data_IF_169445763285
#
_entry.id   IF_169445763285
#
_cell.length_a   1.000
_cell.length_b   1.000
_cell.length_c   1.000
_cell.angle_alpha   90.00
_cell.angle_beta   90.00
_cell.angle_gamma   90.00
#
_symmetry.space_group_name_H-M   'P 1'
#
loop_
_entity.id
_entity.type
_entity.pdbx_description
1 polymer ?
#
# COMPACT_ATOMS: atom_id res chain seq x y z
N UNK A 1 -18.21 16.64 -35.55
CA UNK A 1 -17.53 16.09 -35.37
C UNK A 1 -16.13 16.96 -34.65
N UNK A 2 -15.36 16.09 -34.18
CA UNK A 2 -14.26 16.24 -33.50
C UNK A 2 -13.44 16.78 -35.01
N UNK A 3 -11.94 17.24 -34.83
CA UNK A 3 -10.92 17.05 -35.80
C UNK A 3 -9.73 16.13 -35.58
N UNK A 4 -9.64 15.28 -36.79
CA UNK A 4 -8.82 14.20 -36.34
C UNK A 4 -7.17 14.70 -36.13
N UNK A 5 -7.01 15.84 -35.88
CA UNK A 5 -6.02 16.37 -34.74
C UNK A 5 -6.43 16.42 -33.78
N UNK A 6 -7.11 16.39 -33.05
CA UNK A 6 -7.82 16.37 -31.82
C UNK A 6 -7.58 15.01 -31.08
N UNK A 7 -8.24 13.78 -32.16
CA UNK A 7 -7.87 12.59 -31.30
C UNK A 7 -6.73 12.04 -31.16
N UNK A 8 -5.86 12.15 -32.27
CA UNK A 8 -4.83 11.41 -32.30
C UNK A 8 -3.71 12.06 -31.18
N UNK A 9 -3.76 13.84 -30.76
CA UNK A 9 -3.08 14.39 -29.53
C UNK A 9 -3.59 14.00 -28.27
N UNK A 10 -5.16 13.57 -28.52
CA UNK A 10 -5.97 13.07 -26.97
C UNK A 10 -4.97 11.65 -26.75
N UNK A 11 -5.19 10.48 -27.81
CA UNK A 11 -4.37 9.26 -27.37
C UNK A 11 -2.93 9.13 -27.29
N UNK A 12 -2.11 10.23 -27.94
CA UNK A 12 -1.00 10.11 -27.46
C UNK A 12 -0.73 10.81 -26.16
N UNK A 13 -1.58 11.70 -25.52
CA UNK A 13 -1.66 11.99 -24.15
C UNK A 13 -2.06 10.72 -22.86
N UNK A 14 -3.21 10.38 -23.26
CA UNK A 14 -3.17 9.05 -22.91
C UNK A 14 -2.42 7.78 -22.63
N UNK A 15 -1.82 7.46 -23.65
CA UNK A 15 -0.46 6.56 -23.50
C UNK A 15 0.76 7.35 -22.56
N UNK A 16 0.90 8.41 -22.59
CA UNK A 16 1.97 8.73 -21.48
C UNK A 16 2.02 9.00 -20.47
N UNK A 17 0.44 9.16 -19.90
CA UNK A 17 -0.33 9.07 -18.72
C UNK A 17 0.09 7.48 -18.50
N UNK A 18 -0.39 6.74 -18.99
CA UNK A 18 -0.07 4.85 -18.46
C UNK A 18 0.89 4.54 -18.58
N UNK A 19 1.81 5.30 -19.29
CA UNK A 19 3.33 4.83 -18.87
C UNK A 19 4.10 5.87 -17.63
N UNK A 20 3.83 6.80 -17.18
CA UNK A 20 4.14 7.58 -16.26
C UNK A 20 3.21 6.37 -14.80
N UNK A 21 1.77 6.59 -14.69
CA UNK A 21 1.35 5.65 -14.04
C UNK A 21 1.83 4.26 -13.80
N UNK A 22 2.25 3.33 -15.25
CA UNK A 22 3.20 2.11 -14.76
C UNK A 22 4.39 2.07 -13.76
N UNK A 23 5.01 3.05 -14.41
CA UNK A 23 7.00 3.77 -13.52
C UNK A 23 6.26 4.15 -12.13
N UNK A 24 5.66 4.56 -12.19
CA UNK A 24 5.35 4.90 -10.52
C UNK A 24 4.35 3.51 -9.64
N UNK A 25 3.97 2.81 -10.44
CA UNK A 25 3.65 1.84 -9.38
C UNK A 25 4.83 0.62 -9.29
N UNK A 26 5.22 0.54 -10.12
CA UNK A 26 6.49 -0.32 -10.43
C UNK A 26 7.41 0.11 -9.57
N UNK A 27 8.42 1.24 -9.31
CA UNK A 27 8.92 2.18 -8.65
C UNK A 27 8.36 1.96 -6.90
N UNK A 28 7.44 2.40 -6.97
CA UNK A 28 6.99 2.60 -5.49
C UNK A 28 6.68 0.79 -4.89
N UNK A 29 5.91 0.04 -6.04
CA UNK A 29 5.80 -1.14 -4.67
C UNK A 29 7.34 -1.99 -4.88
N UNK A 30 8.21 -1.96 -5.61
CA UNK A 30 9.59 -2.18 -5.59
C UNK A 30 10.60 -1.72 -4.40
N UNK A 31 10.46 -0.45 -4.35
CA UNK A 31 10.84 0.37 -3.28
C UNK A 31 10.32 0.28 -1.88
N UNK A 32 9.61 -0.27 -1.72
CA UNK A 32 8.41 -1.13 -0.67
C UNK A 32 8.56 -2.32 -0.35
N UNK A 33 9.05 -3.04 -1.06
CA UNK A 33 9.22 -4.54 -0.85
C UNK A 33 11.10 -4.48 -0.31
N UNK A 34 11.76 -3.65 -0.86
CA UNK A 34 13.23 -3.61 -0.56
C UNK A 34 13.27 -2.67 0.88
N UNK A 35 12.66 -1.71 1.06
CA UNK A 35 12.39 -1.08 2.62
C UNK A 35 12.25 -1.81 3.67
N UNK A 36 11.04 -2.65 3.51
CA UNK A 36 10.75 -3.72 3.66
C UNK A 36 10.73 -4.73 4.33
N UNK A 37 11.90 -5.57 3.34
CA UNK A 37 13.20 -5.90 3.61
C UNK A 37 14.15 -5.86 4.80
N UNK A 38 14.51 -4.31 4.88
CA UNK A 38 15.01 -3.85 6.09
C UNK A 38 14.23 -4.03 7.86
N UNK A 39 13.01 -4.16 7.60
CA UNK A 39 12.30 -4.40 8.94
C UNK A 39 12.54 -5.26 9.76
N UNK A 40 12.68 -4.76 11.11
CA UNK A 40 12.72 -5.70 11.89
C UNK A 40 11.76 -7.42 12.17
N UNK A 41 12.42 -8.00 12.15
CA UNK A 41 12.03 -9.15 12.06
C UNK A 41 11.45 -9.68 13.58
N UNK A 42 11.08 -10.94 13.82
CA UNK A 42 10.75 -11.59 14.86
C UNK A 42 9.29 -12.28 15.31
N UNK A 43 8.53 -12.63 16.00
CA UNK A 43 7.03 -12.90 16.52
C UNK A 43 6.70 -11.77 16.87
N UNK A 44 6.14 -11.20 15.80
CA UNK A 44 5.10 -9.91 15.79
C UNK A 44 3.89 -10.08 17.29
N UNK A 45 3.42 -11.07 17.07
CA UNK A 45 2.23 -11.25 18.05
C UNK A 45 3.17 -11.59 19.71
N UNK A 46 4.39 -12.20 19.80
CA UNK A 46 4.77 -12.19 21.29
C UNK A 46 5.63 -10.62 21.87
N UNK A 47 4.38 -9.44 22.16
CA UNK A 47 5.23 -8.62 22.42
C UNK A 47 6.54 -8.12 23.65
N UNK A 48 6.65 -9.18 23.82
CA UNK A 48 7.76 -8.73 25.18
C UNK A 48 9.27 -8.63 24.18
N UNK A 49 9.15 -9.86 23.93
CA UNK A 49 10.37 -10.36 22.45
C UNK A 49 10.41 -9.38 21.90
N UNK A 50 9.28 -9.02 20.77
CA UNK A 50 9.01 -8.32 19.82
C UNK A 50 9.93 -6.44 19.91
N UNK A 51 9.40 -6.12 21.21
CA UNK A 51 9.98 -4.73 21.22
C UNK A 51 10.90 -5.01 21.87
N UNK A 52 11.63 -5.57 22.75
CA UNK A 52 12.83 -5.88 22.74
C UNK A 52 13.98 -5.89 21.32
N UNK A 53 13.37 -6.18 20.71
CA UNK A 53 14.16 -6.16 19.06
C UNK A 53 13.91 -4.73 18.27
N UNK A 54 13.23 -4.06 19.09
CA UNK A 54 12.76 -2.78 18.24
C UNK A 54 13.42 -2.16 19.02
N UNK A 55 13.03 -2.27 20.23
CA UNK A 55 14.32 -1.02 21.18
C UNK A 55 15.66 -1.27 20.86
N UNK A 56 16.01 -2.10 20.26
CA UNK A 56 17.47 -2.09 19.67
C UNK A 56 17.91 -2.19 18.45
N UNK A 57 16.94 -1.76 17.55
CA UNK A 57 17.45 -0.91 16.52
C UNK A 57 16.94 0.62 16.00
N UNK A 58 17.72 0.82 15.39
CA UNK A 58 18.74 2.21 15.43
C UNK A 58 18.01 2.42 14.20
N UNK A 59 17.94 2.12 12.93
CA UNK A 59 17.01 2.04 11.83
C UNK A 59 15.64 2.51 11.34
N UNK A 60 14.52 2.06 12.78
CA UNK A 60 13.83 1.97 12.71
C UNK A 60 12.74 2.98 11.87
N UNK A 61 13.00 4.29 12.74
CA UNK A 61 12.35 5.63 11.92
C UNK A 61 12.62 5.60 10.56
N UNK A 62 14.34 5.52 9.98
CA UNK A 62 14.32 5.75 8.56
C UNK A 62 13.44 4.48 7.58
N UNK A 63 13.45 3.15 8.23
CA UNK A 63 12.73 1.87 7.73
C UNK A 63 11.29 2.73 7.01
N UNK A 64 10.65 2.96 8.41
CA UNK A 64 9.19 3.65 8.36
C UNK A 64 9.26 4.84 7.27
N UNK A 65 9.94 5.81 7.79
CA UNK A 65 9.66 6.88 6.46
C UNK A 65 10.04 6.51 4.94
N UNK A 66 10.82 5.37 4.95
CA UNK A 66 11.09 4.69 3.73
C UNK A 66 9.93 4.52 2.79
N UNK A 67 9.18 3.14 3.90
CA UNK A 67 7.98 2.43 3.39
C UNK A 67 7.02 3.71 3.64
N UNK A 68 6.84 4.77 3.89
CA UNK A 68 5.96 5.65 3.77
C UNK A 68 6.30 6.65 2.38
N UNK A 69 7.62 6.85 1.94
CA UNK A 69 7.82 7.40 0.63
C UNK A 69 7.38 6.70 -0.30
N UNK A 70 8.05 5.13 -0.31
CA UNK A 70 7.53 4.00 -1.38
C UNK A 70 6.18 3.82 -1.66
N UNK A 71 4.85 3.97 -0.75
CA UNK A 71 3.66 3.59 -0.38
C UNK A 71 2.80 4.91 -1.00
N UNK A 72 3.50 6.16 -1.21
CA UNK A 72 3.24 7.78 -1.35
C UNK A 72 3.52 7.16 -3.37
N UNK A 73 4.32 7.31 -3.61
CA UNK A 73 4.86 6.73 -5.08
C UNK A 73 3.98 5.94 -5.50
N UNK A 74 3.83 4.75 -4.92
CA UNK A 74 3.05 3.82 -5.35
C UNK A 74 1.04 4.13 -5.37
N UNK A 75 0.50 4.57 -4.03
CA UNK A 75 -0.03 5.13 -4.69
C UNK A 75 -0.55 6.25 -5.58
N UNK A 76 0.21 7.61 -5.57
CA UNK A 76 0.20 8.50 -6.66
C UNK A 76 0.49 8.23 -8.31
N UNK A 77 0.88 6.59 -8.39
CA UNK A 77 0.79 5.70 -9.59
C UNK A 77 -0.60 5.48 -9.64
N UNK A 78 -1.15 4.76 -8.81
CA UNK A 78 -2.52 4.51 -8.69
C UNK A 78 -3.55 5.84 -8.90
N UNK A 79 -3.49 6.87 -8.66
CA UNK A 79 -4.08 8.18 -9.11
C UNK A 79 -4.11 8.32 -10.60
N UNK A 80 -2.50 8.18 -11.05
CA UNK A 80 -2.41 8.55 -12.59
C UNK A 80 -2.91 7.24 -13.48
N UNK A 81 -3.02 6.30 -12.94
CA UNK A 81 -3.49 5.18 -13.05
C UNK A 81 -5.33 5.52 -13.75
N UNK A 82 -5.91 5.91 -12.12
CA UNK A 82 -7.35 6.28 -12.64
C UNK A 82 -7.82 7.38 -13.72
N UNK A 83 -6.35 8.58 -13.56
CA UNK A 83 -6.35 9.57 -14.53
C UNK A 83 -6.42 9.04 -15.91
N UNK A 84 -5.49 8.42 -16.38
CA UNK A 84 -5.49 7.67 -17.74
C UNK A 84 -6.36 7.15 -18.37
N UNK A 85 -7.38 6.39 -17.47
CA UNK A 85 -8.15 5.15 -17.83
C UNK A 85 -9.52 5.87 -17.98
N UNK A 86 -9.84 7.72 -17.37
CA UNK A 86 -10.96 8.38 -17.97
C UNK A 86 -10.44 8.63 -19.05
N UNK A 87 -8.92 8.90 -19.31
CA UNK A 87 -8.70 10.30 -20.29
C UNK A 87 -8.96 9.23 -21.64
N UNK A 88 -8.80 7.83 -21.34
CA UNK A 88 -8.99 7.02 -22.33
C UNK A 88 -10.59 6.45 -22.49
N UNK A 89 -11.48 6.83 -22.19
CA UNK A 89 -12.98 6.96 -21.83
C UNK A 89 -13.39 8.10 -22.38
N UNK A 90 -12.91 9.36 -22.44
CA UNK A 90 -12.87 10.50 -22.69
C UNK A 90 -14.06 11.11 -21.91
N UNK A 91 -14.35 10.27 -20.84
CA UNK A 91 -15.18 11.07 -19.81
C UNK A 91 -14.73 10.49 -17.64
N UNK A 92 -14.82 11.07 -17.35
CA UNK A 92 -14.58 10.78 -15.62
C UNK A 92 -16.07 9.49 -14.99
N UNK A 93 -15.48 8.45 -15.36
CA UNK A 93 -15.97 7.52 -14.38
C UNK A 93 -16.48 7.48 -12.88
N UNK A 94 -17.53 6.92 -12.55
CA UNK A 94 -17.90 6.91 -11.21
C UNK A 94 -17.19 5.68 -10.52
N UNK A 95 -16.57 5.36 -11.13
CA UNK A 95 -15.40 3.84 -10.56
C UNK A 95 -14.35 4.78 -10.12
N UNK A 96 -13.68 5.75 -11.57
CA UNK A 96 -12.79 7.06 -11.33
C UNK A 96 -12.33 7.43 -10.48
N UNK A 97 -13.83 7.89 -10.01
CA UNK A 97 -14.08 9.03 -8.59
C UNK A 97 -14.06 8.21 -7.57
N UNK A 98 -14.89 7.67 -6.92
CA UNK A 98 -14.37 6.62 -5.84
C UNK A 98 -13.12 5.85 -5.79
N UNK A 99 -13.09 5.58 -6.90
CA UNK A 99 -11.15 4.34 -6.80
C UNK A 99 -10.27 5.81 -6.28
N UNK A 100 -10.70 7.12 -6.86
CA UNK A 100 -9.39 8.08 -6.92
C UNK A 100 -9.75 8.63 -4.85
N UNK A 101 -10.65 8.73 -4.58
CA UNK A 101 -11.12 9.10 -3.37
C UNK A 101 -10.62 8.16 -2.02
N UNK A 102 -11.03 6.92 -2.39
CA UNK A 102 -10.75 5.84 -1.63
C UNK A 102 -8.91 6.07 -1.70
N UNK A 103 -8.27 5.81 -2.59
CA UNK A 103 -6.86 5.80 -3.04
C UNK A 103 -6.27 6.86 -2.29
N UNK A 104 -6.62 8.40 -2.15
CA UNK A 104 -6.41 8.98 -1.16
C UNK A 104 -7.00 8.63 0.17
N UNK A 105 -7.49 7.94 0.74
CA UNK A 105 -7.88 7.98 1.99
C UNK A 105 -7.04 6.81 2.92
N UNK A 106 -6.84 5.86 1.74
CA UNK A 106 -5.55 5.11 1.78
C UNK A 106 -4.16 5.71 2.40
N UNK A 107 -3.49 6.73 1.43
CA UNK A 107 -2.75 7.27 1.79
C UNK A 107 -2.80 7.76 3.25
N UNK A 108 -3.77 8.60 3.74
CA UNK A 108 -4.33 9.05 4.94
C UNK A 108 -4.00 8.04 6.14
N UNK A 109 -4.50 7.24 5.46
CA UNK A 109 -4.84 5.96 6.24
C UNK A 109 -3.14 5.43 7.22
N UNK A 110 -2.49 4.86 5.72
CA UNK A 110 -1.06 4.73 5.24
C UNK A 110 0.29 5.90 6.30
N UNK A 111 -0.47 6.93 6.21
CA UNK A 111 0.13 8.01 6.90
C UNK A 111 0.19 8.24 8.02
N UNK A 112 -1.18 7.99 8.59
CA UNK A 112 -1.58 7.68 10.47
C UNK A 112 -0.61 6.27 10.95
N UNK A 113 -0.81 5.11 10.19
CA UNK A 113 -0.27 3.74 10.29
C UNK A 113 1.38 4.12 10.98
N UNK A 114 1.99 5.21 9.73
CA UNK A 114 3.52 5.40 9.63
C UNK A 114 4.08 5.85 11.02
N UNK A 115 3.15 7.02 11.40
CA UNK A 115 3.07 7.79 12.63
C UNK A 115 3.08 6.97 13.63
N UNK A 116 2.22 6.35 13.71
CA UNK A 116 1.59 5.07 15.07
C UNK A 116 3.04 4.16 14.97
N UNK A 117 3.38 3.44 13.97
CA UNK A 117 4.22 2.60 13.84
C UNK A 117 5.73 2.92 14.20
N UNK A 118 6.28 4.25 13.21
CA UNK A 118 7.56 4.20 13.09
C UNK A 118 8.12 5.26 14.17
N UNK A 119 7.32 6.42 14.80
CA UNK A 119 7.07 7.26 15.70
C UNK A 119 6.32 6.12 16.92
N UNK A 120 5.29 6.65 17.73
CA UNK A 120 4.98 6.20 18.51
C UNK A 120 5.01 5.21 18.95
N UNK A 121 4.91 4.14 18.23
CA UNK A 121 5.45 2.76 19.08
C UNK A 121 7.04 2.50 19.17
N UNK A 122 7.82 3.24 18.59
CA UNK A 122 9.47 2.86 18.67
C UNK A 122 9.65 3.90 20.23
N UNK A 123 9.30 4.73 20.11
CA UNK A 123 9.27 6.11 21.83
C UNK A 123 8.87 5.09 22.31
N UNK A 124 7.24 4.63 22.51
CA UNK A 124 7.01 3.87 23.82
C UNK A 124 8.21 2.65 24.15
N UNK A 125 8.42 1.65 23.16
CA UNK A 125 8.99 0.80 23.15
C UNK A 125 10.66 1.00 23.87
N UNK A 126 11.11 2.15 23.40
CA UNK A 126 12.28 2.62 23.75
C UNK A 126 12.04 3.32 25.67
N UNK A 127 11.21 3.89 25.70
CA UNK A 127 10.71 4.66 26.95
C UNK A 127 10.87 2.67 28.03
N UNK A 128 9.91 2.00 27.67
CA UNK A 128 10.20 0.96 28.35
C UNK A 128 10.75 0.05 28.19
N UNK A 129 12.42 0.12 27.41
CA UNK A 129 13.38 -0.53 27.27
C UNK A 129 14.39 -0.35 28.46
N UNK A 130 14.46 0.96 28.56
CA UNK A 130 15.15 1.82 29.55
C UNK A 130 14.47 2.55 30.81
N UNK A 131 13.09 2.17 31.05
CA UNK A 131 12.48 1.88 32.76
C UNK A 131 12.83 1.36 33.55
N UNK A 132 13.08 2.39 34.63
CA UNK A 132 13.39 1.54 36.26
C UNK A 132 12.39 0.48 36.32
N UNK A 133 12.86 -0.57 36.93
CA UNK A 133 11.71 -1.97 37.33
C UNK A 133 10.33 -1.52 37.72
N UNK A 134 10.01 -0.66 38.90
CA UNK A 134 9.51 -0.23 39.31
C UNK A 134 8.41 0.19 38.44
N UNK A 135 8.91 0.93 37.15
CA UNK A 135 7.81 1.41 36.21
C UNK A 135 7.87 0.40 34.92
N UNK A 136 8.65 -0.51 34.79
CA UNK A 136 8.39 -1.46 33.68
C UNK A 136 7.07 -1.66 33.23
N UNK A 137 6.30 -2.38 34.09
CA UNK A 137 5.13 -2.74 33.12
C UNK A 137 4.28 -2.14 32.96
N UNK A 138 4.10 -0.86 33.65
CA UNK A 138 3.19 0.28 33.31
C UNK A 138 3.59 0.85 31.75
N UNK A 139 5.16 1.16 31.75
CA UNK A 139 5.08 1.10 30.64
C UNK A 139 5.00 0.11 29.71
N UNK A 140 5.57 -0.86 29.43
CA UNK A 140 5.29 -2.16 28.68
C UNK A 140 3.35 -2.04 28.26
N UNK A 141 2.81 -1.62 29.07
CA UNK A 141 1.17 -1.82 28.94
C UNK A 141 0.70 -0.71 27.81
N UNK A 142 1.55 0.80 28.14
CA UNK A 142 1.46 1.88 27.10
C UNK A 142 2.15 1.14 26.18
N UNK A 143 3.06 0.49 25.44
CA UNK A 143 3.43 0.21 24.46
C UNK A 143 2.39 -0.84 23.49
N UNK A 144 1.72 -1.43 24.56
CA UNK A 144 0.79 -2.48 23.84
C UNK A 144 0.04 -2.19 23.29
N UNK A 145 -0.64 -1.32 24.17
CA UNK A 145 -1.77 -0.26 23.57
C UNK A 145 -1.54 0.57 22.29
N UNK A 146 -0.62 1.28 22.08
CA UNK A 146 0.39 1.49 20.77
C UNK A 146 0.20 0.75 19.78
N UNK A 147 0.66 -0.27 20.02
CA UNK A 147 0.66 -1.99 19.14
C UNK A 147 -0.25 -2.15 18.89
N UNK A 148 -1.71 -2.36 19.66
CA UNK A 148 -3.19 -2.61 19.24
C UNK A 148 -3.42 -1.37 18.19
N UNK A 149 -3.09 -0.25 18.51
CA UNK A 149 -3.71 0.81 17.76
C UNK A 149 -3.14 0.52 16.30
N UNK A 150 -1.68 0.06 16.08
CA UNK A 150 -1.24 -0.03 14.78
C UNK A 150 -1.69 -0.95 14.07
N UNK A 151 -2.08 -2.00 14.39
CA UNK A 151 -3.11 -3.06 13.97
C UNK A 151 -4.27 -3.08 13.14
N UNK A 152 -4.88 -2.15 14.27
CA UNK A 152 -6.08 -1.75 13.65
C UNK A 152 -6.13 -0.84 12.46
N UNK A 153 -5.17 0.70 12.69
CA UNK A 153 -4.62 1.00 11.66
C UNK A 153 -4.44 0.41 10.16
N UNK A 154 -3.20 -0.41 10.89
CA UNK A 154 -2.63 -1.66 9.73
C UNK A 154 -4.14 -2.03 8.74
N UNK A 155 -5.29 -2.91 10.00
CA UNK A 155 -6.44 -3.63 9.03
C UNK A 155 -6.95 -2.61 8.07
N UNK A 156 -7.32 -1.45 9.25
CA UNK A 156 -8.37 -0.21 8.16
C UNK A 156 -7.58 0.24 6.77
N UNK A 157 -5.82 0.33 6.92
CA UNK A 157 -5.79 0.80 5.81
C UNK A 157 -5.89 -0.10 4.87
N UNK A 158 -5.22 -1.84 5.36
CA UNK A 158 -5.24 -2.61 3.98
C UNK A 158 -6.80 -2.95 3.38
N UNK A 159 -8.03 -2.40 4.11
CA UNK A 159 -8.92 -2.92 3.19
C UNK A 159 -9.02 -1.27 2.80
N UNK A 160 -9.31 -0.21 2.59
CA UNK A 160 -9.03 0.59 1.90
C UNK A 160 -7.86 0.31 0.57
N UNK A 161 -7.08 0.69 0.83
CA UNK A 161 -5.90 -0.25 -0.66
C UNK A 161 -6.43 -1.60 -1.24
N UNK A 162 -7.11 -2.51 -0.69
CA UNK A 162 -8.03 -3.36 -1.55
C UNK A 162 -9.00 -2.70 -2.24
N UNK A 163 -10.09 -2.20 -1.46
CA UNK A 163 -11.26 -1.47 -2.07
C UNK A 163 -10.68 -0.52 -3.14
N UNK A 164 -9.70 0.06 -3.13
CA UNK A 164 -8.97 0.98 -4.07
C UNK A 164 -8.48 -0.30 -5.34
N UNK A 165 -8.00 -1.27 -4.91
CA UNK A 165 -7.69 -1.82 -6.33
C UNK A 165 -8.91 -3.01 -6.72
N UNK A 166 -9.91 -3.03 -5.96
CA UNK A 166 -11.17 -3.47 -7.05
C UNK A 166 -11.83 -2.62 -7.65
N UNK A 167 -11.63 -1.61 -7.18
CA UNK A 167 -12.47 -0.29 -8.22
C UNK A 167 -11.53 0.54 -9.33
N UNK A 168 -9.93 0.02 -9.55
CA UNK A 168 -9.02 0.32 -10.38
C UNK A 168 -9.20 -1.36 -11.21
N UNK A 169 -9.51 -2.45 -10.59
CA UNK A 169 -9.67 -3.47 -11.76
C UNK A 169 -11.22 -3.49 -12.21
N UNK A 170 -11.92 -2.89 -11.75
CA UNK A 170 -13.26 -2.88 -12.60
C UNK A 170 -13.59 -1.93 -13.41
N UNK A 171 -12.22 -0.88 -13.70
CA UNK A 171 -12.33 -0.12 -14.27
C UNK A 171 -11.39 -0.76 -15.45
N UNK A 172 -9.77 -0.91 -15.10
CA UNK A 172 -9.22 -2.03 -15.97
C UNK A 172 -9.48 -2.70 -16.76
N UNK A 173 -10.73 -3.36 -16.43
CA UNK A 173 -11.52 -4.46 -17.29
C UNK A 173 -12.24 -3.49 -18.67
N UNK A 174 -12.60 -2.58 -18.23
CA UNK A 174 -13.62 -1.94 -19.16
C UNK A 174 -12.62 -1.03 -20.43
N UNK A 175 -11.74 -0.81 -19.87
CA UNK A 175 -10.47 0.01 -20.56
C UNK A 175 -9.61 -0.38 -20.97
N UNK A 176 -8.86 -1.49 -20.60
CA UNK A 176 -7.28 -2.28 -20.94
C UNK A 176 -7.56 -3.61 -20.99
N UNK A 177 -7.79 -4.28 -20.13
CA UNK A 177 -7.80 -5.72 -20.33
C UNK A 177 -8.70 -6.61 -19.14
N UNK A 178 -9.27 -7.09 -19.74
CA UNK A 178 -10.30 -7.85 -18.53
C UNK A 178 -9.04 -8.53 -17.64
N UNK A 179 -8.10 -9.84 -18.69
CA UNK A 179 -7.25 -10.40 -18.07
C UNK A 179 -6.17 -9.50 -16.78
N UNK A 180 -5.82 -8.53 -17.19
CA UNK A 180 -5.14 -7.38 -16.54
C UNK A 180 -6.43 -7.10 -15.18
N UNK A 181 -7.27 -6.79 -15.69
CA UNK A 181 -8.35 -6.42 -14.23
C UNK A 181 -8.49 -7.56 -13.07
N UNK A 182 -8.89 -8.56 -13.92
CA UNK A 182 -8.84 -9.73 -13.06
C UNK A 182 -7.50 -10.00 -11.84
N UNK A 183 -6.57 -10.48 -12.62
CA UNK A 183 -5.13 -10.31 -11.29
C UNK A 183 -5.34 -8.83 -10.75
N UNK A 184 -5.46 -7.73 -11.33
CA UNK A 184 -5.15 -6.58 -9.86
C UNK A 184 -6.95 -7.09 -9.39
N UNK A 185 -7.80 -7.58 -9.47
CA UNK A 185 -9.05 -7.90 -8.28
C UNK A 185 -8.70 -9.29 -7.80
N UNK A 186 -7.90 -10.07 -7.58
CA UNK A 186 -7.01 -10.84 -6.75
C UNK A 186 -6.54 -10.25 -5.88
N UNK A 187 -5.21 -9.10 -6.57
CA UNK A 187 -4.71 -8.47 -5.61
C UNK A 187 -5.15 -7.36 -5.08
N UNK A 188 -6.21 -7.20 -5.00
CA UNK A 188 -7.30 -6.38 -3.96
C UNK A 188 -7.98 -7.07 -2.76
N UNK A 189 -8.14 -8.35 -3.14
CA UNK A 189 -9.12 -9.64 -2.45
C UNK A 189 -7.51 -9.63 -1.60
N UNK A 190 -6.27 -10.09 -2.25
CA UNK A 190 -5.43 -10.47 -0.60
C UNK A 190 -5.49 -9.42 0.16
N UNK A 191 -5.25 -8.27 -0.54
CA UNK A 191 -4.95 -6.53 0.49
C UNK A 191 -6.15 -6.50 1.48
N UNK A 192 -7.30 -7.39 1.29
CA UNK A 192 -8.68 -7.25 1.62
C UNK A 192 -8.42 -8.39 3.11
N UNK A 193 -7.90 -9.82 3.00
CA UNK A 193 -7.23 -10.79 3.21
C UNK A 193 -6.44 -10.11 4.31
N UNK A 194 -5.49 -9.61 4.15
CA UNK A 194 -4.49 -9.09 5.22
C UNK A 194 -5.38 -7.95 6.13
N UNK A 195 -5.75 -7.34 5.69
CA UNK A 195 -6.93 -6.25 6.50
C UNK A 195 -7.24 -7.13 7.54
N UNK A 196 -8.21 -8.27 7.24
CA UNK A 196 -9.06 -8.94 8.38
C UNK A 196 -8.21 -9.53 9.29
N UNK A 197 -6.98 -10.12 8.94
CA UNK A 197 -6.21 -11.12 9.79
C UNK A 197 -5.56 -10.21 10.12
N UNK A 198 -4.86 -8.88 9.89
CA UNK A 198 -4.14 -7.98 11.03
C UNK A 198 -5.33 -7.47 12.35
N UNK A 199 -6.36 -6.91 11.62
CA UNK A 199 -7.38 -6.60 12.63
C UNK A 199 -7.92 -7.57 14.16
N UNK A 200 -7.81 -9.11 13.08
CA UNK A 200 -8.25 -10.08 14.25
C UNK A 200 -7.57 -10.88 15.05
N UNK A 201 -6.34 -11.18 14.33
CA UNK A 201 -5.57 -12.09 14.93
C UNK A 201 -3.92 -11.68 14.63
N UNK A 202 -3.70 -10.09 14.69
CA UNK A 202 -2.36 -9.69 14.28
C UNK A 202 -1.56 -9.90 13.29
N UNK A 203 -0.35 -10.71 13.53
CA UNK A 203 0.49 -11.69 12.76
C UNK A 203 0.94 -12.19 12.49
N UNK A 204 -0.30 -13.87 12.22
CA UNK A 204 -0.23 -14.94 12.45
C UNK A 204 0.71 -15.35 11.08
N UNK A 205 1.54 -16.95 11.02
CA UNK A 205 2.13 -16.80 9.33
C UNK A 205 0.93 -16.44 8.42
N UNK A 206 -0.05 -16.64 8.49
CA UNK A 206 -1.24 -16.46 7.66
C UNK A 206 -1.35 -15.15 7.12
N UNK A 207 -0.87 -13.69 7.77
CA UNK A 207 -0.62 -12.54 7.60
C UNK A 207 0.12 -12.64 6.23
N UNK A 208 2.09 -13.19 6.58
CA UNK A 208 2.74 -13.28 5.95
C UNK A 208 2.67 -14.01 4.68
N UNK A 209 1.56 -14.98 4.32
CA UNK A 209 1.13 -15.50 3.17
C UNK A 209 0.20 -14.84 2.81
N UNK A 210 -0.57 -13.83 3.25
CA UNK A 210 -1.33 -13.21 2.29
C UNK A 210 -0.58 -11.47 1.85
N UNK A 211 0.25 -11.14 2.52
CA UNK A 211 1.60 -10.54 2.15
C UNK A 211 2.10 -10.95 1.32
N UNK A 212 3.09 -11.78 0.98
CA UNK A 212 3.04 -12.05 0.21
C UNK A 212 3.07 -12.62 -1.05
N UNK A 213 1.23 -13.33 -1.43
CA UNK A 213 0.48 -12.67 -2.31
C UNK A 213 -0.07 -11.65 -2.73
N UNK A 214 -0.16 -10.59 -2.06
CA UNK A 214 -0.53 -9.39 -2.25
C UNK A 214 0.46 -8.90 -3.29
N UNK A 215 1.72 -8.89 -2.80
CA UNK A 215 2.89 -8.70 -3.56
C UNK A 215 3.01 -8.97 -5.01
N UNK A 216 3.10 -10.56 -4.96
CA UNK A 216 3.49 -11.19 -5.89
C UNK A 216 2.03 -11.09 -7.03
N UNK A 217 0.64 -10.72 -6.75
CA UNK A 217 -0.49 -10.29 -7.93
C UNK A 217 0.17 -8.80 -8.15
N UNK A 218 0.29 -7.76 -6.71
CA UNK A 218 0.62 -6.74 -7.85
C UNK A 218 1.55 -6.31 -8.52
N UNK A 219 2.72 -7.21 -8.19
CA UNK A 219 3.61 -6.66 -9.29
C UNK A 219 3.83 -7.60 -11.11
N UNK A 220 2.73 -8.71 -10.58
CA UNK A 220 2.16 -9.42 -11.80
C UNK A 220 1.71 -8.37 -12.81
N UNK A 221 0.31 -7.61 -12.16
CA UNK A 221 -0.47 -6.76 -12.86
C UNK A 221 0.42 -5.76 -13.63
N UNK A 222 1.62 -4.68 -12.32
CA UNK A 222 2.06 -3.65 -12.50
C UNK A 222 2.90 -3.94 -14.03
N UNK A 223 4.07 -5.30 -13.60
CA UNK A 223 4.76 -5.52 -14.91
C UNK A 223 3.85 -5.86 -16.63
N UNK A 224 2.71 -6.49 -16.26
CA UNK A 224 2.00 -6.49 -17.59
C UNK A 224 1.57 -5.22 -17.99
N UNK A 225 0.82 -3.81 -16.79
CA UNK A 225 0.25 -2.86 -17.29
C UNK A 225 1.68 -2.24 -18.04
N UNK A 226 3.46 -2.28 -17.41
CA UNK A 226 4.15 -1.48 -17.94
C UNK A 226 4.65 -2.10 -19.42
N UNK A 227 4.37 -3.22 -20.12
CA UNK A 227 4.43 -3.82 -21.15
C UNK A 227 3.66 -3.77 -22.05
N UNK A 228 2.42 -3.25 -21.72
CA UNK A 228 1.76 -3.15 -22.56
C UNK A 228 1.25 -1.31 -22.88
N UNK A 229 1.72 -0.53 -22.04
CA UNK A 229 2.09 0.69 -21.98
C UNK A 229 3.27 1.05 -22.45
N UNK A 230 4.00 0.62 -22.91
CA UNK A 230 5.73 0.74 -24.01
C UNK A 230 5.51 0.13 -25.35
N UNK A 231 4.08 -0.50 -25.69
CA UNK A 231 3.81 -1.14 -26.69
C UNK A 231 3.78 0.47 -27.61
N UNK A 232 4.25 0.77 -28.89
CA UNK A 232 4.19 1.66 -29.90
C UNK A 232 2.92 0.99 -30.74
N UNK A 233 2.03 2.12 -31.06
CA UNK A 233 1.13 1.88 -31.89
C UNK A 233 1.76 2.24 -33.35
#
# INVERSE_FOLDING_TARGET
>A
MPEPHSIATQKISAHASLRVAACLLLAGQLLYIAVTLLHAGGDANNHRVIFAIYAGNDIWTAVHLGQFAAMAILLAGLLALFAAMDAHRGSPSWTGRFGTAVTAATLALYAALQAVDGVALKQAVDAWSSAPEAEKMARFASAETIRWLEWGMRSYENFAMGLALILCAAAAMRTLSRPLGGIMMLSGIAYLAQGWIAGSEGFPPAQSTAIIAGWALSLLWMIWLAAISARKD
#
